data_IF_562741335343
#
_entry.id   IF_562741335343
#
_cell.length_a   1.000
_cell.length_b   1.000
_cell.length_c   1.000
_cell.angle_alpha   90.00
_cell.angle_beta   90.00
_cell.angle_gamma   90.00
#
_symmetry.space_group_name_H-M   'P 1'
#
loop_
_entity.id
_entity.type
_entity.pdbx_description
1 polymer ?
2 polymer ?
3 polymer ?
4 non-polymer ?
5 water ?
#
# COMPACT_ATOMS: atom_id res chain seq x y z
N UNK A 1 -10.53 5.00 -18.95
CA UNK A 1 -9.30 5.44 -18.31
C UNK A 1 -8.19 4.41 -18.42
N UNK A 2 -6.99 4.83 -18.04
CA UNK A 2 -5.84 3.93 -18.04
C UNK A 2 -5.82 3.10 -16.75
N UNK A 3 -5.08 2.00 -16.79
CA UNK A 3 -5.07 1.08 -15.65
C UNK A 3 -3.69 0.47 -15.44
N UNK A 4 -3.51 -0.11 -14.26
CA UNK A 4 -2.23 -0.68 -13.86
C UNK A 4 -2.45 -2.04 -13.25
N UNK A 5 -1.45 -2.92 -13.41
CA UNK A 5 -1.37 -4.17 -12.70
C UNK A 5 -0.01 -4.22 -12.04
N UNK A 6 0.03 -4.61 -10.77
CA UNK A 6 1.28 -4.70 -10.04
C UNK A 6 1.28 -5.94 -9.18
N UNK A 7 2.43 -6.60 -9.08
CA UNK A 7 2.67 -7.61 -8.06
C UNK A 7 3.79 -7.13 -7.16
N UNK A 8 3.61 -7.30 -5.85
CA UNK A 8 4.54 -6.89 -4.81
C UNK A 8 4.93 -8.13 -4.03
N UNK A 9 6.21 -8.49 -4.05
CA UNK A 9 6.70 -9.73 -3.44
C UNK A 9 7.78 -9.39 -2.42
N UNK A 10 7.69 -10.02 -1.25
CA UNK A 10 8.60 -9.81 -0.14
C UNK A 10 9.14 -11.14 0.38
N UNK A 11 10.46 -11.26 0.44
CA UNK A 11 11.16 -12.39 1.07
C UNK A 11 11.88 -11.86 2.31
N UNK A 12 11.72 -12.56 3.44
CA UNK A 12 12.32 -12.14 4.70
C UNK A 12 13.07 -13.34 5.27
N UNK A 13 14.40 -13.25 5.34
CA UNK A 13 15.16 -14.34 5.95
C UNK A 13 15.08 -14.21 7.47
N UNK A 14 15.16 -15.36 8.14
CA UNK A 14 15.03 -15.42 9.59
C UNK A 14 15.92 -16.55 10.10
N UNK A 15 17.23 -16.33 10.14
CA UNK A 15 18.15 -17.40 10.54
C UNK A 15 17.78 -18.01 11.88
N UNK A 16 17.76 -19.34 11.92
CA UNK A 16 17.37 -20.08 13.09
C UNK A 16 15.90 -20.44 13.15
N UNK A 17 15.05 -19.68 12.45
CA UNK A 17 13.60 -19.84 12.56
C UNK A 17 13.00 -20.25 11.21
N UNK A 18 13.68 -21.13 10.49
CA UNK A 18 13.14 -21.71 9.27
C UNK A 18 13.70 -21.07 8.01
N UNK A 19 13.11 -21.46 6.88
CA UNK A 19 13.39 -20.86 5.58
C UNK A 19 12.75 -19.48 5.50
N UNK A 20 13.21 -18.62 4.58
CA UNK A 20 12.62 -17.28 4.48
C UNK A 20 11.13 -17.32 4.21
N UNK A 21 10.42 -16.37 4.80
CA UNK A 21 9.01 -16.19 4.45
C UNK A 21 8.93 -15.48 3.10
N UNK A 22 8.00 -15.93 2.26
CA UNK A 22 7.74 -15.28 0.97
C UNK A 22 6.26 -14.97 0.88
N UNK A 23 5.92 -13.71 0.67
CA UNK A 23 4.53 -13.35 0.43
C UNK A 23 4.46 -12.47 -0.81
N UNK A 24 3.53 -12.78 -1.69
CA UNK A 24 3.30 -12.02 -2.91
C UNK A 24 1.84 -11.60 -2.97
N UNK A 25 1.59 -10.37 -3.42
CA UNK A 25 0.22 -9.90 -3.61
C UNK A 25 0.11 -9.25 -4.97
N UNK A 26 -1.06 -9.37 -5.57
CA UNK A 26 -1.33 -8.79 -6.88
C UNK A 26 -2.46 -7.78 -6.80
N UNK A 27 -2.31 -6.69 -7.55
CA UNK A 27 -3.26 -5.59 -7.61
C UNK A 27 -3.58 -5.24 -9.06
N UNK A 28 -4.84 -4.89 -9.31
CA UNK A 28 -5.22 -4.07 -10.46
C UNK A 28 -5.62 -2.71 -9.89
N UNK A 29 -4.95 -1.66 -10.35
CA UNK A 29 -5.16 -0.32 -9.78
C UNK A 29 -5.03 -0.42 -8.27
N UNK A 30 -6.01 0.07 -7.50
CA UNK A 30 -5.98 0.06 -6.04
C UNK A 30 -6.70 -1.14 -5.45
N UNK A 31 -6.99 -2.18 -6.24
CA UNK A 31 -7.77 -3.33 -5.79
C UNK A 31 -6.90 -4.58 -5.78
N UNK A 32 -6.70 -5.15 -4.60
CA UNK A 32 -5.95 -6.41 -4.53
C UNK A 32 -6.81 -7.54 -5.09
N UNK A 33 -6.17 -8.51 -5.78
CA UNK A 33 -6.93 -9.64 -6.31
C UNK A 33 -6.33 -11.03 -6.09
N UNK A 34 -5.04 -11.17 -5.76
CA UNK A 34 -4.47 -12.46 -5.40
C UNK A 34 -3.47 -12.29 -4.26
N UNK A 35 -3.17 -13.42 -3.61
CA UNK A 35 -2.09 -13.49 -2.63
C UNK A 35 -1.48 -14.88 -2.64
N UNK A 36 -0.22 -14.94 -2.23
CA UNK A 36 0.45 -16.19 -1.90
C UNK A 36 1.31 -15.94 -0.68
N UNK A 37 1.23 -16.83 0.31
CA UNK A 37 2.00 -16.70 1.55
C UNK A 37 2.62 -18.05 1.87
N UNK A 38 3.95 -18.14 1.83
CA UNK A 38 4.62 -19.42 2.07
C UNK A 38 4.37 -19.95 3.48
N UNK A 39 3.94 -19.11 4.40
CA UNK A 39 3.71 -19.53 5.78
C UNK A 39 2.27 -19.96 6.04
N UNK A 40 1.36 -19.68 5.11
CA UNK A 40 -0.04 -20.03 5.25
C UNK A 40 -0.27 -21.51 4.92
N UNK A 41 -1.47 -21.99 5.24
CA UNK A 41 -1.77 -23.41 5.14
C UNK A 41 -1.88 -23.91 3.70
N UNK A 42 -2.49 -23.13 2.80
CA UNK A 42 -2.92 -23.67 1.51
C UNK A 42 -1.77 -23.98 0.55
N UNK A 43 -0.71 -23.18 0.57
CA UNK A 43 0.41 -23.31 -0.38
C UNK A 43 -0.04 -23.12 -1.83
N UNK A 44 -1.08 -22.33 -2.04
CA UNK A 44 -1.60 -21.98 -3.36
C UNK A 44 -1.70 -20.47 -3.50
N UNK A 45 -1.57 -19.98 -4.74
CA UNK A 45 -2.09 -18.66 -5.03
C UNK A 45 -3.59 -18.66 -4.73
N UNK A 46 -4.06 -17.64 -4.02
CA UNK A 46 -5.43 -17.59 -3.55
C UNK A 46 -6.14 -16.34 -4.06
N UNK A 47 -7.43 -16.43 -4.37
CA UNK A 47 -8.18 -15.24 -4.81
C UNK A 47 -8.43 -14.27 -3.67
N UNK A 48 -8.42 -12.98 -4.01
CA UNK A 48 -8.75 -11.96 -3.02
C UNK A 48 -9.71 -10.89 -3.56
N UNK A 49 -10.23 -11.07 -4.76
CA UNK A 49 -11.29 -10.23 -5.34
C UNK A 49 -12.29 -11.16 -6.02
N UNK A 50 -13.57 -10.81 -6.00
CA UNK A 50 -14.57 -11.74 -6.56
C UNK A 50 -14.36 -12.06 -8.03
N UNK A 51 -13.92 -11.10 -8.85
CA UNK A 51 -13.85 -11.36 -10.30
C UNK A 51 -12.69 -12.27 -10.71
N UNK A 52 -11.75 -12.59 -9.82
CA UNK A 52 -10.70 -13.52 -10.22
C UNK A 52 -11.13 -14.96 -9.99
N UNK A 53 -12.20 -15.17 -9.22
CA UNK A 53 -12.61 -16.52 -8.84
C UNK A 53 -13.07 -17.34 -10.05
N UNK A 54 -13.58 -16.67 -11.09
CA UNK A 54 -14.02 -17.39 -12.29
C UNK A 54 -12.87 -17.96 -13.11
N UNK A 55 -11.62 -17.68 -12.75
CA UNK A 55 -10.49 -18.33 -13.42
C UNK A 55 -10.49 -19.82 -13.10
N UNK A 56 -10.16 -20.63 -14.11
CA UNK A 56 -10.25 -22.07 -14.00
C UNK A 56 -9.11 -22.67 -13.21
N UNK A 57 -9.20 -23.98 -12.98
CA UNK A 57 -8.15 -24.67 -12.19
C UNK A 57 -6.77 -24.55 -12.81
N UNK A 58 -6.68 -24.49 -14.14
CA UNK A 58 -5.38 -24.34 -14.78
C UNK A 58 -4.73 -23.02 -14.41
N UNK A 59 -5.54 -21.97 -14.24
CA UNK A 59 -5.01 -20.68 -13.80
C UNK A 59 -4.33 -20.81 -12.44
N UNK A 60 -5.05 -21.36 -11.48
CA UNK A 60 -4.50 -21.46 -10.13
C UNK A 60 -3.31 -22.40 -10.08
N UNK A 61 -3.31 -23.47 -10.90
CA UNK A 61 -2.14 -24.35 -10.98
C UNK A 61 -0.92 -23.59 -11.49
N UNK A 62 -1.09 -22.86 -12.60
CA UNK A 62 0.04 -22.20 -13.23
C UNK A 62 0.55 -21.03 -12.40
N UNK A 63 -0.37 -20.23 -11.85
CA UNK A 63 0.04 -19.11 -11.02
C UNK A 63 0.74 -19.60 -9.76
N UNK A 64 0.22 -20.66 -9.14
CA UNK A 64 0.89 -21.25 -7.98
C UNK A 64 2.30 -21.73 -8.33
N UNK A 65 2.44 -22.42 -9.46
CA UNK A 65 3.76 -22.89 -9.86
C UNK A 65 4.76 -21.75 -10.00
N UNK A 66 4.33 -20.64 -10.62
CA UNK A 66 5.25 -19.53 -10.83
C UNK A 66 5.65 -18.88 -9.51
N UNK A 67 4.71 -18.68 -8.62
CA UNK A 67 5.04 -17.93 -7.41
C UNK A 67 5.82 -18.80 -6.44
N UNK A 68 5.57 -20.11 -6.41
CA UNK A 68 6.39 -21.01 -5.61
C UNK A 68 7.83 -21.10 -6.15
N UNK A 69 7.99 -21.21 -7.47
CA UNK A 69 9.33 -21.21 -8.02
C UNK A 69 10.03 -19.89 -7.76
N UNK A 70 9.30 -18.77 -7.83
CA UNK A 70 9.97 -17.50 -7.57
C UNK A 70 10.39 -17.38 -6.11
N UNK A 71 9.61 -17.95 -5.18
CA UNK A 71 10.04 -17.91 -3.79
C UNK A 71 11.38 -18.63 -3.61
N UNK A 72 11.60 -19.74 -4.32
CA UNK A 72 12.88 -20.43 -4.25
C UNK A 72 13.99 -19.60 -4.89
N UNK A 73 13.70 -18.93 -6.00
CA UNK A 73 14.71 -18.10 -6.63
C UNK A 73 15.12 -16.94 -5.74
N UNK A 74 14.16 -16.32 -5.04
CA UNK A 74 14.55 -15.22 -4.17
C UNK A 74 15.19 -15.69 -2.87
N UNK A 75 14.94 -16.92 -2.45
CA UNK A 75 15.77 -17.52 -1.39
C UNK A 75 17.23 -17.55 -1.81
N UNK A 76 17.50 -18.00 -3.04
CA UNK A 76 18.86 -17.99 -3.55
C UNK A 76 19.40 -16.56 -3.68
N UNK A 77 18.57 -15.62 -4.11
CA UNK A 77 19.06 -14.25 -4.25
C UNK A 77 19.39 -13.62 -2.91
N UNK A 78 18.67 -13.99 -1.84
CA UNK A 78 19.05 -13.57 -0.49
C UNK A 78 20.45 -14.07 -0.13
N UNK A 79 20.76 -15.32 -0.48
CA UNK A 79 22.10 -15.86 -0.22
C UNK A 79 23.15 -15.14 -1.04
N UNK A 80 22.86 -14.87 -2.32
CA UNK A 80 23.82 -14.19 -3.17
C UNK A 80 24.08 -12.78 -2.66
N UNK A 81 23.03 -12.07 -2.23
CA UNK A 81 23.21 -10.72 -1.72
C UNK A 81 24.09 -10.71 -0.47
N UNK A 82 23.93 -11.73 0.40
CA UNK A 82 24.82 -11.85 1.56
C UNK A 82 26.28 -11.88 1.13
N UNK A 83 26.57 -12.67 0.09
CA UNK A 83 27.94 -12.79 -0.40
C UNK A 83 28.44 -11.46 -0.96
N UNK A 84 27.62 -10.81 -1.79
CA UNK A 84 28.06 -9.57 -2.42
C UNK A 84 28.29 -8.46 -1.41
N UNK A 85 27.54 -8.45 -0.31
CA UNK A 85 27.66 -7.39 0.69
C UNK A 85 28.48 -7.81 1.91
N UNK A 86 29.08 -9.00 1.87
CA UNK A 86 29.94 -9.49 2.95
C UNK A 86 29.20 -9.49 4.29
N UNK A 87 27.99 -10.02 4.27
CA UNK A 87 27.17 -10.08 5.48
C UNK A 87 27.16 -11.49 6.03
N UNK A 88 26.92 -11.58 7.34
CA UNK A 88 26.98 -12.87 8.00
C UNK A 88 25.66 -13.61 7.86
N UNK A 89 25.67 -14.88 8.26
CA UNK A 89 24.47 -15.70 8.25
C UNK A 89 23.55 -15.43 9.43
N UNK A 90 23.92 -14.50 10.31
CA UNK A 90 23.21 -14.29 11.57
C UNK A 90 21.98 -13.40 11.42
N UNK A 91 22.05 -12.36 10.58
CA UNK A 91 21.00 -11.36 10.55
C UNK A 91 19.87 -11.67 9.58
N UNK A 92 18.74 -11.02 9.83
CA UNK A 92 17.57 -11.10 8.98
C UNK A 92 17.61 -10.02 7.92
N UNK A 93 17.25 -10.38 6.68
CA UNK A 93 17.31 -9.44 5.57
C UNK A 93 16.03 -9.54 4.75
N UNK A 94 15.80 -8.50 3.95
CA UNK A 94 14.59 -8.36 3.17
C UNK A 94 14.95 -8.23 1.69
N UNK A 95 14.25 -8.98 0.83
CA UNK A 95 14.36 -8.83 -0.62
C UNK A 95 12.96 -8.60 -1.18
N UNK A 96 12.76 -7.44 -1.77
CA UNK A 96 11.47 -7.04 -2.33
C UNK A 96 11.57 -6.96 -3.84
N UNK A 97 10.51 -7.38 -4.52
CA UNK A 97 10.43 -7.29 -5.97
C UNK A 97 9.06 -6.69 -6.34
N UNK A 98 9.06 -5.77 -7.28
CA UNK A 98 7.83 -5.23 -7.85
C UNK A 98 7.92 -5.38 -9.36
N UNK A 99 6.81 -5.76 -9.98
CA UNK A 99 6.73 -5.73 -11.43
C UNK A 99 5.29 -5.50 -11.85
N UNK A 100 5.11 -5.10 -13.10
CA UNK A 100 3.78 -4.99 -13.67
C UNK A 100 3.77 -4.09 -14.88
N UNK A 101 2.56 -3.68 -15.26
CA UNK A 101 2.39 -2.98 -16.52
C UNK A 101 1.19 -2.05 -16.45
N UNK A 102 1.16 -1.07 -17.36
CA UNK A 102 0.06 -0.13 -17.50
C UNK A 102 -0.51 -0.24 -18.90
N UNK A 103 -1.84 -0.06 -19.02
CA UNK A 103 -2.49 -0.01 -20.32
C UNK A 103 -3.35 1.26 -20.39
N UNK A 104 -3.56 1.74 -21.62
CA UNK A 104 -4.42 2.88 -21.87
C UNK A 104 -5.89 2.50 -21.93
N UNK A 105 -6.74 3.51 -22.20
CA UNK A 105 -8.18 3.27 -22.29
C UNK A 105 -8.53 2.28 -23.39
N UNK A 106 -7.73 2.21 -24.45
CA UNK A 106 -7.94 1.25 -25.52
C UNK A 106 -7.28 -0.10 -25.24
N UNK A 107 -6.70 -0.27 -24.06
CA UNK A 107 -6.10 -1.53 -23.66
C UNK A 107 -4.70 -1.75 -24.15
N UNK A 108 -4.11 -0.80 -24.84
CA UNK A 108 -2.78 -1.00 -25.39
C UNK A 108 -1.70 -0.69 -24.36
N UNK A 109 -0.58 -1.37 -24.50
CA UNK A 109 0.55 -1.23 -23.58
C UNK A 109 1.00 0.22 -23.48
N UNK A 110 1.27 0.68 -22.26
CA UNK A 110 1.84 2.00 -22.01
C UNK A 110 3.21 1.93 -21.35
N UNK A 111 3.36 1.13 -20.29
CA UNK A 111 4.60 1.12 -19.53
C UNK A 111 4.74 -0.20 -18.80
N UNK A 112 5.99 -0.58 -18.54
CA UNK A 112 6.29 -1.79 -17.80
C UNK A 112 7.30 -1.48 -16.71
N UNK A 113 7.35 -2.37 -15.70
CA UNK A 113 8.16 -2.17 -14.51
C UNK A 113 8.71 -3.50 -14.05
N UNK A 114 9.96 -3.51 -13.58
CA UNK A 114 10.53 -4.67 -12.91
C UNK A 114 11.71 -4.21 -12.07
N UNK A 115 11.61 -4.35 -10.75
CA UNK A 115 12.68 -3.82 -9.92
C UNK A 115 12.76 -4.56 -8.60
N UNK A 116 13.93 -4.48 -7.99
CA UNK A 116 14.28 -5.17 -6.76
C UNK A 116 14.84 -4.18 -5.75
N UNK A 117 14.56 -4.44 -4.46
CA UNK A 117 15.21 -3.71 -3.37
C UNK A 117 15.70 -4.69 -2.31
N UNK A 118 16.86 -4.40 -1.75
CA UNK A 118 17.47 -5.23 -0.72
C UNK A 118 17.61 -4.41 0.55
N UNK A 119 17.09 -4.95 1.65
CA UNK A 119 17.07 -4.26 2.94
C UNK A 119 16.57 -2.83 2.80
N UNK A 120 15.48 -2.67 2.05
CA UNK A 120 14.82 -1.39 1.95
C UNK A 120 15.48 -0.37 1.05
N UNK A 121 16.51 -0.74 0.30
CA UNK A 121 17.21 0.16 -0.59
C UNK A 121 17.14 -0.40 -2.00
N UNK A 122 16.99 0.48 -2.99
CA UNK A 122 17.06 0.08 -4.40
C UNK A 122 18.26 -0.83 -4.64
N UNK A 123 18.03 -1.92 -5.38
CA UNK A 123 19.11 -2.82 -5.78
C UNK A 123 19.30 -2.75 -7.30
N UNK A 124 18.34 -3.21 -8.09
CA UNK A 124 18.43 -3.08 -9.54
C UNK A 124 17.01 -2.84 -10.07
N UNK A 125 16.91 -2.06 -11.14
CA UNK A 125 15.60 -1.75 -11.73
C UNK A 125 15.69 -1.72 -13.25
N UNK A 126 14.69 -2.27 -13.92
CA UNK A 126 14.60 -2.15 -15.37
C UNK A 126 14.23 -0.71 -15.71
N UNK A 127 14.93 -0.13 -16.68
CA UNK A 127 14.63 1.25 -17.05
C UNK A 127 13.36 1.31 -17.90
N UNK A 128 12.87 2.54 -18.10
CA UNK A 128 11.58 2.72 -18.76
C UNK A 128 11.53 2.11 -20.15
N UNK A 129 12.64 2.13 -20.89
CA UNK A 129 12.62 1.56 -22.24
C UNK A 129 12.62 0.03 -22.25
N UNK A 130 12.71 -0.60 -21.08
CA UNK A 130 12.71 -2.07 -20.96
C UNK A 130 13.89 -2.70 -21.69
N UNK A 131 14.98 -1.95 -21.85
CA UNK A 131 16.14 -2.42 -22.61
C UNK A 131 17.44 -2.36 -21.83
N UNK A 132 17.46 -1.72 -20.68
CA UNK A 132 18.68 -1.62 -19.89
C UNK A 132 18.31 -1.48 -18.41
N UNK A 133 19.33 -1.53 -17.56
CA UNK A 133 19.15 -1.61 -16.11
C UNK A 133 19.80 -0.43 -15.41
N UNK A 134 19.21 -0.04 -14.28
CA UNK A 134 19.82 0.89 -13.33
C UNK A 134 20.28 0.11 -12.11
N UNK A 135 21.58 0.11 -11.84
CA UNK A 135 22.14 -0.63 -10.71
C UNK A 135 22.52 0.37 -9.63
N UNK A 136 22.10 0.10 -8.40
CA UNK A 136 22.16 1.10 -7.36
C UNK A 136 23.53 1.23 -6.70
N UNK A 137 24.36 0.20 -6.81
CA UNK A 137 25.68 0.23 -6.17
C UNK A 137 26.57 -0.81 -6.85
N UNK A 138 27.80 -0.94 -6.35
CA UNK A 138 28.76 -1.82 -7.00
C UNK A 138 28.33 -3.28 -6.96
N UNK A 139 27.66 -3.71 -5.87
CA UNK A 139 27.21 -5.10 -5.80
C UNK A 139 26.17 -5.37 -6.89
N UNK A 140 25.21 -4.46 -7.04
CA UNK A 140 24.19 -4.64 -8.06
C UNK A 140 24.75 -4.55 -9.47
N UNK A 141 25.90 -3.91 -9.66
CA UNK A 141 26.49 -3.89 -11.00
C UNK A 141 26.99 -5.26 -11.41
N UNK A 142 27.32 -6.14 -10.46
CA UNK A 142 27.59 -7.52 -10.80
C UNK A 142 26.36 -8.15 -11.43
N UNK A 143 25.21 -7.99 -10.77
CA UNK A 143 23.97 -8.53 -11.30
C UNK A 143 23.62 -7.92 -12.65
N UNK A 144 23.82 -6.60 -12.79
CA UNK A 144 23.52 -5.93 -14.05
C UNK A 144 24.32 -6.54 -15.19
N UNK A 145 25.61 -6.75 -14.99
CA UNK A 145 26.43 -7.31 -16.07
C UNK A 145 25.98 -8.73 -16.39
N UNK A 146 25.70 -9.52 -15.37
CA UNK A 146 25.15 -10.88 -15.57
C UNK A 146 23.89 -10.85 -16.42
N UNK A 147 22.94 -10.00 -16.02
CA UNK A 147 21.66 -9.92 -16.72
C UNK A 147 21.80 -9.34 -18.13
N UNK A 148 22.77 -8.44 -18.34
CA UNK A 148 23.05 -7.98 -19.70
C UNK A 148 23.52 -9.14 -20.56
N UNK A 149 24.45 -9.95 -20.05
CA UNK A 149 25.02 -11.04 -20.83
C UNK A 149 23.95 -12.07 -21.20
N UNK A 150 23.00 -12.31 -20.32
CA UNK A 150 21.94 -13.29 -20.55
C UNK A 150 20.69 -12.70 -21.16
N UNK A 151 20.74 -11.42 -21.56
CA UNK A 151 19.63 -10.75 -22.25
C UNK A 151 18.33 -10.85 -21.47
N UNK A 152 18.42 -10.64 -20.15
CA UNK A 152 17.26 -10.71 -19.28
C UNK A 152 16.28 -9.58 -19.58
N UNK A 153 16.78 -8.40 -19.97
CA UNK A 153 15.88 -7.30 -20.30
C UNK A 153 14.96 -7.68 -21.45
N UNK A 154 15.48 -8.41 -22.43
CA UNK A 154 14.66 -8.82 -23.56
C UNK A 154 13.59 -9.81 -23.11
N UNK A 155 13.93 -10.73 -22.21
CA UNK A 155 12.93 -11.61 -21.62
C UNK A 155 11.88 -10.83 -20.84
N UNK A 156 12.31 -9.84 -20.05
CA UNK A 156 11.35 -9.03 -19.30
C UNK A 156 10.41 -8.28 -20.24
N UNK A 157 10.98 -7.65 -21.27
CA UNK A 157 10.15 -6.88 -22.19
C UNK A 157 9.10 -7.76 -22.86
N UNK A 158 9.46 -9.01 -23.19
CA UNK A 158 8.50 -9.90 -23.82
C UNK A 158 7.32 -10.19 -22.90
N UNK A 159 7.58 -10.33 -21.60
CA UNK A 159 6.49 -10.55 -20.65
C UNK A 159 5.69 -9.29 -20.42
N UNK A 160 6.37 -8.16 -20.20
CA UNK A 160 5.67 -6.95 -19.81
C UNK A 160 4.79 -6.43 -20.95
N UNK A 161 5.23 -6.58 -22.20
CA UNK A 161 4.44 -6.15 -23.34
C UNK A 161 3.53 -7.24 -23.88
N UNK A 162 3.54 -8.42 -23.27
CA UNK A 162 2.77 -9.53 -23.76
C UNK A 162 1.83 -10.07 -22.69
N UNK A 163 2.25 -11.14 -22.02
CA UNK A 163 1.39 -11.79 -21.04
C UNK A 163 0.98 -10.83 -19.92
N UNK A 164 1.84 -9.89 -19.51
CA UNK A 164 1.44 -8.94 -18.47
C UNK A 164 0.21 -8.15 -18.92
N UNK A 165 0.25 -7.57 -20.12
CA UNK A 165 -0.88 -6.76 -20.56
C UNK A 165 -2.07 -7.64 -20.95
N UNK A 166 -1.81 -8.86 -21.46
CA UNK A 166 -2.90 -9.82 -21.68
C UNK A 166 -3.68 -10.04 -20.40
N UNK A 167 -2.98 -10.22 -19.28
CA UNK A 167 -3.66 -10.42 -18.02
C UNK A 167 -4.42 -9.19 -17.55
N UNK A 168 -3.77 -8.03 -17.56
CA UNK A 168 -4.45 -6.80 -17.15
C UNK A 168 -5.71 -6.56 -17.98
N UNK A 169 -5.63 -6.75 -19.30
CA UNK A 169 -6.82 -6.58 -20.13
C UNK A 169 -7.90 -7.59 -19.76
N UNK A 170 -7.51 -8.83 -19.49
CA UNK A 170 -8.47 -9.87 -19.13
C UNK A 170 -9.16 -9.55 -17.81
N UNK A 171 -8.37 -9.12 -16.82
CA UNK A 171 -8.94 -8.85 -15.51
C UNK A 171 -9.87 -7.66 -15.56
N UNK A 172 -9.52 -6.65 -16.36
CA UNK A 172 -10.41 -5.49 -16.49
C UNK A 172 -11.73 -5.89 -17.12
N UNK A 173 -11.70 -6.86 -18.05
CA UNK A 173 -12.94 -7.33 -18.66
C UNK A 173 -13.76 -8.13 -17.66
N UNK A 174 -13.13 -9.11 -17.00
CA UNK A 174 -13.88 -9.93 -16.05
C UNK A 174 -14.35 -9.10 -14.86
N UNK A 175 -13.57 -8.11 -14.44
CA UNK A 175 -13.97 -7.28 -13.30
C UNK A 175 -14.59 -5.96 -13.72
N UNK A 176 -15.18 -5.94 -14.92
CA UNK A 176 -15.81 -4.73 -15.48
C UNK A 176 -16.64 -3.96 -14.47
N UNK A 177 -17.55 -4.66 -13.77
CA UNK A 177 -18.56 -3.99 -12.97
C UNK A 177 -17.97 -3.17 -11.83
N UNK A 178 -16.76 -3.48 -11.38
CA UNK A 178 -16.17 -2.79 -10.24
C UNK A 178 -14.86 -2.07 -10.55
N UNK A 179 -14.03 -2.58 -11.46
CA UNK A 179 -12.72 -1.99 -11.70
C UNK A 179 -12.76 -0.70 -12.51
N UNK A 180 -13.83 -0.48 -13.30
CA UNK A 180 -13.95 0.73 -14.09
C UNK A 180 -14.63 1.86 -13.33
N UNK A 181 -15.09 1.60 -12.11
CA UNK A 181 -15.87 2.58 -11.37
C UNK A 181 -15.01 3.73 -10.87
N UNK A 182 -15.64 4.90 -10.74
CA UNK A 182 -15.07 6.03 -10.02
C UNK A 182 -16.11 6.41 -8.98
N UNK A 183 -15.82 6.09 -7.73
CA UNK A 183 -16.68 6.50 -6.63
C UNK A 183 -16.20 7.87 -6.17
N UNK A 184 -16.99 8.93 -6.36
CA UNK A 184 -16.54 10.26 -5.93
C UNK A 184 -16.56 10.35 -4.41
N UNK A 185 -15.79 11.27 -3.84
CA UNK A 185 -15.80 11.43 -2.39
C UNK A 185 -17.14 11.96 -1.90
N UNK A 186 -17.57 11.44 -0.76
CA UNK A 186 -18.63 12.05 0.03
C UNK A 186 -17.95 13.01 1.01
N UNK A 187 -18.30 14.29 0.96
CA UNK A 187 -17.55 15.30 1.68
C UNK A 187 -18.42 15.98 2.73
N UNK A 188 -17.79 16.39 3.83
CA UNK A 188 -18.46 17.20 4.82
C UNK A 188 -17.39 17.92 5.62
N UNK A 189 -17.81 18.90 6.43
CA UNK A 189 -16.89 19.72 7.20
C UNK A 189 -17.36 19.77 8.64
N UNK A 190 -16.43 19.60 9.56
CA UNK A 190 -16.71 19.76 10.98
C UNK A 190 -15.94 20.94 11.55
N UNK A 191 -16.42 21.43 12.70
CA UNK A 191 -15.89 22.62 13.35
C UNK A 191 -15.72 22.30 14.83
N UNK A 192 -14.53 22.64 15.37
CA UNK A 192 -14.20 22.31 16.75
C UNK A 192 -13.48 23.49 17.40
N UNK A 193 -14.09 24.16 18.38
CA UNK A 193 -13.36 25.18 19.13
C UNK A 193 -12.23 24.51 19.89
N UNK A 194 -11.03 25.11 19.81
CA UNK A 194 -9.88 24.57 20.53
C UNK A 194 -9.37 25.53 21.59
N UNK A 195 -9.80 26.79 21.57
CA UNK A 195 -9.47 27.76 22.59
C UNK A 195 -10.54 28.81 22.52
N UNK A 196 -10.41 29.86 23.34
CA UNK A 196 -11.32 30.98 23.16
C UNK A 196 -11.03 31.75 21.88
N UNK A 197 -9.86 31.55 21.28
CA UNK A 197 -9.41 32.39 20.18
C UNK A 197 -9.29 31.65 18.85
N UNK A 198 -9.35 30.32 18.84
CA UNK A 198 -9.12 29.53 17.64
C UNK A 198 -10.12 28.39 17.56
N UNK A 199 -10.38 27.93 16.33
CA UNK A 199 -11.18 26.75 16.09
C UNK A 199 -10.57 25.97 14.94
N UNK A 200 -10.81 24.67 14.90
CA UNK A 200 -10.34 23.80 13.83
C UNK A 200 -11.50 23.51 12.89
N UNK A 201 -11.28 23.73 11.60
CA UNK A 201 -12.18 23.25 10.55
C UNK A 201 -11.55 22.00 9.95
N UNK A 202 -12.34 20.91 9.86
CA UNK A 202 -11.84 19.67 9.27
C UNK A 202 -12.73 19.29 8.09
N UNK A 203 -12.12 19.15 6.93
CA UNK A 203 -12.80 18.81 5.69
C UNK A 203 -12.53 17.34 5.40
N UNK A 204 -13.60 16.55 5.34
CA UNK A 204 -13.53 15.11 5.13
C UNK A 204 -13.86 14.71 3.71
N UNK A 205 -13.16 13.69 3.21
CA UNK A 205 -13.48 13.00 1.98
C UNK A 205 -13.56 11.51 2.29
N UNK A 206 -14.71 10.91 2.00
CA UNK A 206 -14.96 9.53 2.40
C UNK A 206 -15.56 8.75 1.23
N UNK A 207 -15.29 7.45 1.22
CA UNK A 207 -15.96 6.57 0.27
C UNK A 207 -15.52 6.67 -1.16
N UNK A 208 -14.29 7.12 -1.45
CA UNK A 208 -13.90 7.35 -2.83
C UNK A 208 -12.99 6.24 -3.36
N UNK A 209 -13.00 6.11 -4.69
CA UNK A 209 -12.18 5.14 -5.42
C UNK A 209 -12.02 5.71 -6.83
N UNK A 210 -10.81 5.71 -7.40
CA UNK A 210 -9.56 5.22 -6.78
C UNK A 210 -9.03 6.15 -5.68
N UNK A 211 -7.86 5.79 -5.13
CA UNK A 211 -7.34 6.44 -3.94
C UNK A 211 -6.81 7.84 -4.20
N UNK A 212 -6.41 8.14 -5.44
CA UNK A 212 -5.83 9.45 -5.77
C UNK A 212 -6.83 10.56 -5.50
N UNK A 213 -6.42 11.57 -4.71
CA UNK A 213 -7.31 12.69 -4.37
C UNK A 213 -6.42 13.84 -3.90
N UNK A 214 -6.94 15.07 -4.02
CA UNK A 214 -6.27 16.24 -3.48
C UNK A 214 -7.26 17.04 -2.65
N UNK A 215 -6.81 17.43 -1.45
CA UNK A 215 -7.53 18.34 -0.57
C UNK A 215 -6.61 19.50 -0.26
N UNK A 216 -7.09 20.72 -0.47
CA UNK A 216 -6.30 21.90 -0.15
C UNK A 216 -7.20 22.93 0.52
N UNK A 217 -6.60 23.72 1.39
CA UNK A 217 -7.29 24.82 2.06
C UNK A 217 -6.91 26.14 1.41
N UNK A 218 -7.89 27.02 1.28
CA UNK A 218 -7.64 28.39 0.85
C UNK A 218 -8.24 29.36 1.88
N UNK A 219 -7.60 30.52 1.99
CA UNK A 219 -8.15 31.63 2.76
C UNK A 219 -8.28 32.82 1.82
N UNK A 220 -9.47 33.40 1.77
CA UNK A 220 -9.78 34.48 0.84
C UNK A 220 -9.39 34.12 -0.59
N UNK A 221 -9.53 32.84 -0.93
CA UNK A 221 -9.16 32.40 -2.27
C UNK A 221 -7.69 32.24 -2.53
N UNK A 222 -6.85 32.21 -1.50
CA UNK A 222 -5.42 32.02 -1.65
C UNK A 222 -4.98 30.76 -0.92
N UNK A 223 -4.07 30.01 -1.55
CA UNK A 223 -3.60 28.76 -0.98
C UNK A 223 -3.05 28.97 0.43
N UNK A 224 -3.42 28.07 1.34
CA UNK A 224 -3.03 28.15 2.74
C UNK A 224 -2.40 26.84 3.15
N UNK A 225 -1.13 26.89 3.56
CA UNK A 225 -0.48 25.69 4.07
C UNK A 225 -0.13 25.80 5.56
N UNK A 226 0.12 26.98 6.09
CA UNK A 226 0.44 27.07 7.50
C UNK A 226 -0.80 26.85 8.35
N UNK A 227 -0.56 26.34 9.55
CA UNK A 227 -1.60 25.99 10.51
C UNK A 227 -2.61 24.99 9.93
N UNK A 228 -2.15 24.13 9.02
CA UNK A 228 -2.99 23.05 8.51
C UNK A 228 -2.42 21.69 8.89
N UNK A 229 -3.28 20.68 8.77
CA UNK A 229 -2.89 19.29 8.99
C UNK A 229 -3.62 18.43 7.95
N UNK A 230 -2.91 17.43 7.40
CA UNK A 230 -3.44 16.62 6.29
C UNK A 230 -2.98 15.18 6.46
N UNK A 231 -3.90 14.29 6.86
CA UNK A 231 -3.57 12.88 7.06
C UNK A 231 -3.34 12.20 5.72
N UNK A 232 -2.53 11.15 5.75
CA UNK A 232 -2.31 10.36 4.55
C UNK A 232 -3.58 9.59 4.19
N UNK A 233 -3.81 9.42 2.89
CA UNK A 233 -4.95 8.67 2.40
C UNK A 233 -4.93 7.25 2.95
N UNK A 234 -6.08 6.78 3.42
CA UNK A 234 -6.13 5.55 4.17
C UNK A 234 -7.28 4.68 3.70
N UNK A 235 -7.12 3.35 3.75
CA UNK A 235 -8.20 2.48 3.31
C UNK A 235 -9.34 2.43 4.32
N UNK A 236 -10.57 2.48 3.83
CA UNK A 236 -11.70 2.28 4.73
C UNK A 236 -11.91 0.82 5.11
N UNK A 237 -11.44 -0.12 4.29
CA UNK A 237 -11.62 -1.53 4.52
C UNK A 237 -12.72 -2.17 3.69
N UNK A 238 -13.47 -1.38 2.93
CA UNK A 238 -14.53 -1.85 2.06
C UNK A 238 -14.22 -1.64 0.58
N UNK A 239 -12.97 -1.34 0.25
CA UNK A 239 -12.55 -1.02 -1.10
C UNK A 239 -12.54 0.46 -1.45
N UNK A 240 -12.93 1.34 -0.53
CA UNK A 240 -12.85 2.77 -0.76
C UNK A 240 -11.79 3.36 0.17
N UNK A 241 -11.57 4.65 0.02
CA UNK A 241 -10.51 5.35 0.74
C UNK A 241 -11.06 6.58 1.45
N UNK A 242 -10.25 7.10 2.36
CA UNK A 242 -10.58 8.25 3.18
C UNK A 242 -9.40 9.22 3.25
N UNK A 243 -9.71 10.49 3.48
CA UNK A 243 -8.67 11.50 3.69
C UNK A 243 -9.32 12.74 4.27
N UNK A 244 -8.64 13.43 5.19
CA UNK A 244 -9.14 14.70 5.66
C UNK A 244 -8.02 15.70 5.72
N UNK A 245 -8.41 16.97 5.70
CA UNK A 245 -7.53 18.12 5.81
C UNK A 245 -8.13 19.09 6.81
N UNK A 246 -7.31 19.63 7.71
CA UNK A 246 -7.81 20.52 8.75
C UNK A 246 -7.03 21.83 8.75
N UNK A 247 -7.67 22.90 9.23
CA UNK A 247 -7.00 24.19 9.36
C UNK A 247 -7.43 24.82 10.67
N UNK A 248 -6.51 25.49 11.36
CA UNK A 248 -6.81 26.20 12.59
C UNK A 248 -7.00 27.65 12.24
N UNK A 249 -8.16 28.21 12.59
CA UNK A 249 -8.52 29.55 12.16
C UNK A 249 -8.83 30.43 13.36
N UNK A 250 -8.68 31.75 13.25
CA UNK A 250 -9.18 32.63 14.31
C UNK A 250 -10.68 32.48 14.47
N UNK A 251 -11.13 32.41 15.72
CA UNK A 251 -12.56 32.31 16.00
C UNK A 251 -13.29 33.50 15.39
N UNK A 252 -14.35 33.21 14.65
CA UNK A 252 -15.10 34.22 13.94
C UNK A 252 -14.67 34.47 12.51
N UNK A 253 -13.57 33.88 12.05
CA UNK A 253 -13.12 34.04 10.67
C UNK A 253 -13.39 32.82 9.82
N UNK A 254 -14.22 31.88 10.30
CA UNK A 254 -14.45 30.62 9.59
C UNK A 254 -14.84 30.83 8.14
N UNK A 255 -15.62 31.89 7.85
CA UNK A 255 -16.16 32.06 6.50
C UNK A 255 -15.11 32.49 5.48
N UNK A 256 -13.90 32.85 5.92
CA UNK A 256 -12.82 33.17 4.98
C UNK A 256 -12.21 31.95 4.35
N UNK A 257 -12.51 30.75 4.84
CA UNK A 257 -11.75 29.57 4.47
C UNK A 257 -12.56 28.66 3.55
N UNK A 258 -11.89 28.06 2.58
CA UNK A 258 -12.53 27.08 1.73
C UNK A 258 -11.64 25.86 1.55
N UNK A 259 -12.28 24.70 1.49
CA UNK A 259 -11.62 23.43 1.22
C UNK A 259 -11.87 23.04 -0.22
N UNK A 260 -10.82 22.68 -0.94
CA UNK A 260 -10.91 22.38 -2.36
C UNK A 260 -10.61 20.90 -2.58
N UNK A 261 -11.52 20.21 -3.27
CA UNK A 261 -11.46 18.76 -3.42
C UNK A 261 -11.38 18.42 -4.89
N UNK A 262 -10.33 17.71 -5.29
CA UNK A 262 -10.23 17.22 -6.66
C UNK A 262 -10.14 15.70 -6.65
N UNK A 263 -10.93 15.07 -7.51
CA UNK A 263 -10.99 13.62 -7.63
C UNK A 263 -11.56 13.32 -9.01
N UNK A 264 -11.15 12.18 -9.59
CA UNK A 264 -11.62 11.89 -10.94
C UNK A 264 -13.12 11.63 -10.97
N UNK A 265 -13.69 11.16 -9.87
CA UNK A 265 -15.12 10.94 -9.83
C UNK A 265 -15.96 12.19 -9.78
N UNK A 266 -15.33 13.35 -9.67
CA UNK A 266 -16.09 14.59 -9.52
C UNK A 266 -16.30 15.22 -10.89
N UNK A 267 -17.52 15.63 -11.23
CA UNK A 267 -17.70 16.38 -12.49
C UNK A 267 -16.88 17.65 -12.54
N UNK A 268 -16.76 18.35 -11.41
CA UNK A 268 -15.95 19.56 -11.28
C UNK A 268 -15.34 19.56 -9.90
N UNK A 269 -14.19 20.23 -9.71
CA UNK A 269 -13.64 20.32 -8.35
C UNK A 269 -14.60 21.04 -7.41
N UNK A 270 -14.54 20.64 -6.15
CA UNK A 270 -15.41 21.21 -5.14
C UNK A 270 -14.73 22.36 -4.41
N UNK A 271 -15.52 23.37 -4.07
CA UNK A 271 -15.13 24.44 -3.17
C UNK A 271 -16.11 24.42 -2.01
N UNK A 272 -15.65 24.02 -0.83
CA UNK A 272 -16.51 23.83 0.33
C UNK A 272 -16.23 24.88 1.40
N UNK A 273 -17.30 25.42 2.00
CA UNK A 273 -17.22 26.41 3.05
C UNK A 273 -18.02 25.91 4.25
N UNK A 274 -17.59 26.32 5.45
CA UNK A 274 -18.25 25.90 6.69
C UNK A 274 -19.71 26.35 6.69
N UNK A 275 -20.60 25.38 6.94
CA UNK A 275 -22.06 25.56 6.98
C UNK A 275 -22.54 25.17 8.36
N UNK A 276 -22.75 26.11 9.29
CA UNK A 276 -22.69 27.58 9.29
C UNK A 276 -21.29 28.15 9.05
N UNK B 1 21.95 -0.19 8.07
CA UNK B 1 20.82 -0.61 7.25
C UNK B 1 19.68 0.42 7.33
N UNK B 2 18.86 0.46 6.29
CA UNK B 2 17.74 1.39 6.22
C UNK B 2 16.59 0.84 7.03
N UNK B 3 16.13 1.62 8.02
CA UNK B 3 14.92 1.33 8.76
C UNK B 3 14.00 2.54 8.73
N UNK B 4 12.70 2.29 8.75
CA UNK B 4 11.69 3.35 8.72
C UNK B 4 10.67 3.13 9.82
N UNK B 5 10.36 4.21 10.54
CA UNK B 5 9.42 4.16 11.66
C UNK B 5 7.97 4.15 11.14
N UNK B 6 7.13 3.29 11.69
CA UNK B 6 5.74 3.23 11.21
C UNK B 6 4.95 4.51 11.45
N UNK B 7 4.12 4.85 10.47
CA UNK B 7 3.05 5.83 10.65
C UNK B 7 1.80 5.06 11.05
N UNK B 8 1.02 5.62 11.98
CA UNK B 8 -0.11 4.94 12.59
C UNK B 8 -1.35 5.82 12.51
N UNK B 9 -2.47 5.24 12.03
CA UNK B 9 -3.77 5.89 12.08
C UNK B 9 -4.80 4.91 12.60
N UNK B 10 -5.63 5.34 13.54
CA UNK B 10 -6.73 4.53 14.07
C UNK B 10 -8.02 5.30 13.82
N UNK B 11 -9.01 4.66 13.21
CA UNK B 11 -10.18 5.34 12.67
C UNK B 11 -11.25 4.30 12.36
N UNK B 12 -12.46 4.77 12.09
CA UNK B 12 -13.56 3.89 11.75
C UNK B 12 -13.86 3.89 10.25
N UNK B 13 -14.43 2.78 9.79
CA UNK B 13 -14.79 2.64 8.38
C UNK B 13 -15.82 3.67 7.96
N UNK B 14 -16.77 3.96 8.82
CA UNK B 14 -17.80 4.97 8.58
C UNK B 14 -17.81 5.97 9.72
N UNK B 15 -18.32 7.18 9.51
CA UNK B 15 -18.42 8.13 10.62
C UNK B 15 -19.17 7.47 11.78
N UNK B 16 -18.58 7.55 12.97
CA UNK B 16 -19.11 6.82 14.11
C UNK B 16 -20.44 7.42 14.59
N UNK B 17 -21.39 6.54 14.86
CA UNK B 17 -22.67 6.92 15.44
C UNK B 17 -22.98 5.90 16.52
N UNK B 18 -23.27 6.39 17.72
CA UNK B 18 -23.53 5.48 18.84
C UNK B 18 -24.67 4.53 18.52
N UNK B 19 -24.46 3.25 18.79
CA UNK B 19 -25.45 2.23 18.55
C UNK B 19 -25.53 1.72 17.13
N UNK B 20 -24.67 2.19 16.22
CA UNK B 20 -24.68 1.71 14.84
C UNK B 20 -23.40 0.94 14.57
N UNK B 21 -23.55 -0.28 14.07
CA UNK B 21 -22.42 -1.16 13.80
C UNK B 21 -21.46 -0.51 12.81
N UNK B 22 -20.17 -0.82 12.98
CA UNK B 22 -19.09 -0.12 12.27
C UNK B 22 -17.87 -1.04 12.25
N UNK B 23 -16.76 -0.53 11.73
CA UNK B 23 -15.48 -1.24 11.78
C UNK B 23 -14.41 -0.30 12.29
N UNK B 24 -13.58 -0.81 13.23
CA UNK B 24 -12.45 -0.09 13.79
C UNK B 24 -11.17 -0.53 13.07
N UNK B 25 -10.41 0.45 12.56
CA UNK B 25 -9.26 0.22 11.70
C UNK B 25 -8.00 0.76 12.36
N UNK B 26 -6.90 0.04 12.21
CA UNK B 26 -5.57 0.59 12.46
C UNK B 26 -4.76 0.39 11.19
N UNK B 27 -4.35 1.48 10.58
CA UNK B 27 -3.54 1.46 9.36
C UNK B 27 -2.12 1.82 9.75
N UNK B 28 -1.18 0.89 9.53
CA UNK B 28 0.25 1.13 9.78
C UNK B 28 0.95 1.14 8.43
N UNK B 29 1.78 2.15 8.21
CA UNK B 29 2.37 2.32 6.89
C UNK B 29 3.72 2.97 7.03
N UNK B 30 4.46 2.98 5.93
CA UNK B 30 5.75 3.64 5.91
C UNK B 30 6.83 3.02 6.78
N UNK B 31 6.76 1.73 7.07
CA UNK B 31 7.73 1.11 7.96
C UNK B 31 8.63 0.11 7.23
N UNK B 32 9.79 -0.13 7.84
CA UNK B 32 10.77 -1.08 7.32
C UNK B 32 11.72 -1.39 8.48
N UNK B 33 12.04 -2.66 8.76
CA UNK B 33 11.59 -3.88 8.07
C UNK B 33 10.13 -4.26 8.36
N UNK B 34 9.73 -5.44 7.89
CA UNK B 34 8.32 -5.80 7.77
C UNK B 34 7.69 -6.32 9.06
N UNK B 35 8.48 -6.82 10.01
CA UNK B 35 7.87 -7.33 11.24
C UNK B 35 7.26 -6.18 12.03
N UNK B 36 6.03 -6.36 12.49
CA UNK B 36 5.33 -5.34 13.25
C UNK B 36 4.27 -6.02 14.07
N UNK B 37 4.02 -5.49 15.28
CA UNK B 37 2.99 -6.00 16.18
C UNK B 37 1.91 -4.95 16.32
N UNK B 38 0.65 -5.33 16.04
CA UNK B 38 -0.47 -4.39 16.11
C UNK B 38 -1.60 -5.04 16.89
N UNK B 39 -2.06 -4.36 17.93
CA UNK B 39 -3.25 -4.77 18.66
C UNK B 39 -4.29 -3.67 18.62
N UNK B 40 -5.56 -4.06 18.61
CA UNK B 40 -6.66 -3.16 18.83
C UNK B 40 -7.18 -3.38 20.24
N UNK B 41 -7.46 -2.28 20.94
CA UNK B 41 -7.85 -2.31 22.34
C UNK B 41 -9.25 -1.74 22.53
N UNK B 42 -10.04 -2.39 23.40
CA UNK B 42 -11.32 -1.87 23.86
C UNK B 42 -11.24 -1.70 25.36
N UNK B 43 -11.35 -0.47 25.84
CA UNK B 43 -11.25 -0.16 27.28
C UNK B 43 -10.00 -0.78 27.88
N UNK B 44 -8.90 -0.71 27.15
CA UNK B 44 -7.64 -1.19 27.66
C UNK B 44 -7.37 -2.66 27.46
N UNK B 45 -8.32 -3.41 26.91
CA UNK B 45 -8.17 -4.86 26.73
C UNK B 45 -7.95 -5.18 25.26
N UNK B 46 -7.01 -6.09 24.99
CA UNK B 46 -6.77 -6.53 23.62
C UNK B 46 -8.01 -7.21 23.06
N UNK B 47 -8.45 -6.76 21.89
CA UNK B 47 -9.55 -7.40 21.16
C UNK B 47 -9.02 -8.65 20.46
N UNK B 48 -9.76 -9.75 20.56
CA UNK B 48 -9.21 -11.04 20.17
C UNK B 48 -9.38 -11.38 18.68
N UNK B 49 -10.48 -10.97 18.05
CA UNK B 49 -10.82 -11.52 16.74
C UNK B 49 -10.23 -10.72 15.55
N UNK B 50 -9.10 -10.04 15.72
CA UNK B 50 -8.70 -9.01 14.77
C UNK B 50 -8.04 -9.61 13.53
N UNK B 51 -8.51 -9.18 12.36
CA UNK B 51 -7.99 -9.58 11.06
C UNK B 51 -7.06 -8.50 10.50
N UNK B 52 -6.20 -8.90 9.56
CA UNK B 52 -5.37 -7.91 8.90
C UNK B 52 -5.18 -8.26 7.43
N UNK B 53 -4.81 -7.23 6.67
CA UNK B 53 -4.58 -7.33 5.25
C UNK B 53 -3.27 -8.08 4.97
N UNK B 54 -3.10 -8.44 3.70
CA UNK B 54 -1.87 -9.11 3.28
C UNK B 54 -0.74 -8.10 3.12
N UNK B 55 0.44 -8.45 3.62
CA UNK B 55 1.61 -7.56 3.53
C UNK B 55 1.86 -7.09 2.12
N UNK B 56 1.96 -5.77 1.97
CA UNK B 56 2.22 -5.13 0.69
C UNK B 56 3.15 -3.96 0.95
N UNK B 57 3.61 -3.29 -0.12
CA UNK B 57 4.47 -2.13 0.08
C UNK B 57 4.20 -1.10 -1.01
N UNK B 58 4.71 0.11 -0.75
CA UNK B 58 4.53 1.27 -1.62
C UNK B 58 5.72 1.41 -2.57
N UNK B 59 5.67 2.43 -3.41
CA UNK B 59 6.71 2.64 -4.43
C UNK B 59 8.10 2.81 -3.80
N UNK B 60 8.17 3.43 -2.63
CA UNK B 60 9.44 3.63 -1.93
C UNK B 60 9.87 2.42 -1.11
N UNK B 61 9.21 1.28 -1.29
CA UNK B 61 9.49 -0.02 -0.67
C UNK B 61 9.03 -0.11 0.78
N UNK B 62 8.44 0.93 1.36
CA UNK B 62 7.98 0.80 2.73
C UNK B 62 6.66 0.03 2.78
N UNK B 63 6.48 -0.71 3.88
CA UNK B 63 5.38 -1.63 4.04
C UNK B 63 4.13 -0.95 4.59
N UNK B 64 2.97 -1.57 4.32
CA UNK B 64 1.74 -1.13 4.98
C UNK B 64 0.85 -2.32 5.26
N UNK B 65 0.03 -2.17 6.31
CA UNK B 65 -0.95 -3.16 6.74
C UNK B 65 -2.17 -2.46 7.33
N UNK B 66 -3.33 -3.08 7.13
CA UNK B 66 -4.57 -2.64 7.76
C UNK B 66 -5.05 -3.72 8.71
N UNK B 67 -5.25 -3.36 9.98
CA UNK B 67 -5.85 -4.23 10.99
C UNK B 67 -7.26 -3.76 11.27
N UNK B 68 -8.21 -4.69 11.40
CA UNK B 68 -9.60 -4.25 11.53
C UNK B 68 -10.46 -5.24 12.32
N UNK B 69 -11.54 -4.70 12.90
CA UNK B 69 -12.48 -5.50 13.69
C UNK B 69 -13.82 -4.77 13.72
N UNK B 70 -14.89 -5.54 13.88
CA UNK B 70 -16.22 -4.96 13.98
C UNK B 70 -16.42 -4.34 15.36
N UNK B 71 -17.15 -3.23 15.40
CA UNK B 71 -17.50 -2.66 16.69
C UNK B 71 -18.72 -1.78 16.54
N UNK B 72 -19.42 -1.59 17.66
CA UNK B 72 -20.55 -0.66 17.73
C UNK B 72 -20.22 0.39 18.76
N UNK B 73 -19.94 1.63 18.33
CA UNK B 73 -19.51 2.67 19.27
C UNK B 73 -20.58 3.03 20.27
N UNK B 74 -20.14 3.37 21.48
CA UNK B 74 -21.00 3.96 22.50
C UNK B 74 -20.36 5.25 22.98
N UNK B 75 -21.06 5.96 23.85
CA UNK B 75 -20.48 7.17 24.43
C UNK B 75 -19.29 6.80 25.32
N UNK B 76 -19.40 5.71 26.06
CA UNK B 76 -18.46 5.42 27.14
C UNK B 76 -17.27 4.60 26.72
N UNK B 77 -17.41 3.74 25.70
CA UNK B 77 -16.35 2.81 25.36
C UNK B 77 -15.17 3.52 24.72
N UNK B 78 -13.98 3.17 25.14
CA UNK B 78 -12.74 3.72 24.61
C UNK B 78 -12.02 2.67 23.78
N UNK B 79 -11.47 3.10 22.65
CA UNK B 79 -10.74 2.23 21.76
C UNK B 79 -9.38 2.83 21.44
N UNK B 80 -8.43 1.96 21.12
CA UNK B 80 -7.07 2.38 20.82
C UNK B 80 -6.38 1.30 20.00
N UNK B 81 -5.23 1.66 19.44
CA UNK B 81 -4.32 0.76 18.73
C UNK B 81 -3.00 0.77 19.49
N UNK B 82 -2.32 -0.37 19.54
CA UNK B 82 -1.01 -0.47 20.17
C UNK B 82 -0.06 -1.11 19.16
N UNK B 83 1.04 -0.42 18.85
CA UNK B 83 1.96 -0.84 17.80
C UNK B 83 3.37 -1.00 18.36
N UNK B 84 4.05 -2.08 17.97
CA UNK B 84 5.47 -2.21 18.28
C UNK B 84 6.24 -2.56 17.02
N UNK B 85 7.44 -2.01 16.91
CA UNK B 85 8.31 -2.16 15.75
C UNK B 85 9.73 -1.92 16.24
N UNK B 86 10.71 -2.50 15.54
CA UNK B 86 12.10 -2.43 16.01
C UNK B 86 12.59 -0.98 16.09
N UNK B 87 12.00 -0.07 15.32
CA UNK B 87 12.41 1.33 15.39
C UNK B 87 11.89 2.03 16.64
N UNK B 88 10.91 1.45 17.34
CA UNK B 88 10.28 2.07 18.49
C UNK B 88 11.00 1.65 19.76
N UNK B 89 11.10 2.59 20.72
CA UNK B 89 11.68 2.26 22.02
C UNK B 89 10.71 1.45 22.86
N UNK B 90 9.44 1.86 22.89
CA UNK B 90 8.41 1.13 23.60
C UNK B 90 7.15 1.08 22.73
N UNK B 91 6.18 0.23 23.05
CA UNK B 91 4.93 0.25 22.28
C UNK B 91 4.31 1.63 22.21
N UNK B 92 3.70 1.94 21.08
CA UNK B 92 3.03 3.22 20.85
C UNK B 92 1.52 3.00 20.84
N UNK B 93 0.82 3.65 21.76
CA UNK B 93 -0.63 3.57 21.86
C UNK B 93 -1.20 4.83 21.25
N UNK B 94 -2.07 4.67 20.26
CA UNK B 94 -2.79 5.78 19.64
C UNK B 94 -4.26 5.58 19.94
N UNK B 95 -4.88 6.57 20.57
CA UNK B 95 -6.28 6.46 20.95
C UNK B 95 -7.19 6.76 19.75
N UNK B 96 -8.31 6.05 19.68
CA UNK B 96 -9.32 6.36 18.67
C UNK B 96 -10.09 7.62 19.06
N UNK B 97 -10.20 8.54 18.11
CA UNK B 97 -10.98 9.77 18.23
C UNK B 97 -11.95 9.78 17.06
N UNK B 98 -13.27 9.76 17.32
CA UNK B 98 -14.21 9.62 16.23
C UNK B 98 -14.21 10.82 15.29
N UNK B 99 -13.58 11.93 15.69
CA UNK B 99 -13.46 13.11 14.85
C UNK B 99 -12.18 13.12 14.02
N UNK B 100 -11.41 12.04 14.01
CA UNK B 100 -10.15 12.01 13.27
C UNK B 100 -9.93 10.70 12.50
N UNK C 1 -1.41 -12.14 -14.29
CA UNK C 1 -0.47 -13.24 -14.51
C UNK C 1 0.89 -12.92 -13.93
N UNK C 2 1.35 -13.77 -13.00
CA UNK C 2 2.66 -13.58 -12.39
C UNK C 2 3.76 -13.74 -13.44
N UNK C 3 4.87 -13.03 -13.22
CA UNK C 3 5.98 -13.08 -14.15
C UNK C 3 6.54 -14.51 -14.26
N UNK C 4 6.87 -14.97 -15.47
CA UNK C 4 7.51 -16.29 -15.63
C UNK C 4 9.02 -16.26 -15.53
N UNK C 5 9.62 -15.11 -15.28
CA UNK C 5 11.06 -14.96 -15.39
C UNK C 5 11.69 -15.16 -14.02
N UNK C 6 12.58 -16.16 -13.93
CA UNK C 6 13.30 -16.49 -12.71
C UNK C 6 14.78 -16.44 -13.01
N UNK C 7 15.46 -15.42 -12.49
CA UNK C 7 16.90 -15.28 -12.70
C UNK C 7 17.57 -14.97 -11.37
N UNK C 8 18.83 -15.37 -11.27
CA UNK C 8 19.60 -15.13 -10.06
C UNK C 8 20.50 -13.91 -10.19
N UNK C 9 20.83 -13.35 -9.03
CA UNK C 9 21.68 -12.17 -8.90
C UNK C 9 23.12 -12.50 -9.23
#
# INVERSE_FOLDING_TARGET
>A
GSHSMRYFSTSVSRPGRGEPRFIAVGYVDDTQFVRFDSDAASQRMEPRAPWIEQEGPEYWDEETGKVKAHSQTDRENLRIALRYYNQSEAGSHTLQMMFGCDVGSDGRFLRGYHQYAYDGKDYIALKEDLRSWTAADMAAQITKRKWEAAHVAEQQRAYLEGTCVDGLRRYLENGKETLQRTDPPKTHMTHHPISDHEATLRCWALGFYPAEITLTWQRDGEDQTQDTELVETRPAGDGTFQKWAAVVVPSGEEQRYTCHVQHEGLPKPLTLRWEPSS
>B
MIQRTPKIQVYSRHPAENGKSNFLNCYVSGFHPSDIEVDLLKNGERIEKVEHSDLSFSKDWSFYLLYYTEFTPTEKDEYACRVNHVTLSQPKIVKWDRDM
>C
YFSPIRVTF
#
